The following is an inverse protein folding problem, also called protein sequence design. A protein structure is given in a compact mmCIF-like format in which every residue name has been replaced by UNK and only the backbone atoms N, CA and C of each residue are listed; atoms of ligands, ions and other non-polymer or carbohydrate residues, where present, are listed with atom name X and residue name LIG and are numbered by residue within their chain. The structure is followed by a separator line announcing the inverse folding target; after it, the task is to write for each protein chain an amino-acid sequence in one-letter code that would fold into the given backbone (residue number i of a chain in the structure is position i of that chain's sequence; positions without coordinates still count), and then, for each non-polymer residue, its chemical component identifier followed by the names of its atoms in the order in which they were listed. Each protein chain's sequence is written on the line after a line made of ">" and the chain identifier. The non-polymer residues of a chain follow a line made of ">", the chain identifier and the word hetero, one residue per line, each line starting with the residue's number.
data_IF_001986013255
#
_entry.id   IF_001986013255
#
_cell.length_a   1.000
_cell.length_b   1.000
_cell.length_c   1.000
_cell.angle_alpha   90.00
_cell.angle_beta   90.00
_cell.angle_gamma   90.00
#
_symmetry.space_group_name_H-M   'P 1'
#
loop_
_entity.id
_entity.type
_entity.pdbx_description
1 polymer ?
#
# COMPACT_ATOMS: atom_id res chain seq x y z
N UNK A 1 -6.48 43.82 -7.67
CA UNK A 1 -6.76 42.64 -8.61
C UNK A 1 -8.48 42.44 -8.55
N UNK A 2 -9.00 42.75 -7.33
CA UNK A 2 -10.60 42.64 -7.73
C UNK A 2 -11.03 43.22 -8.12
N UNK A 3 -11.03 44.28 -8.29
CA UNK A 3 -11.10 45.51 -9.13
C UNK A 3 -10.84 45.46 -10.72
N UNK A 4 -9.90 45.06 -10.84
CA UNK A 4 -9.75 44.83 -12.33
C UNK A 4 -10.10 43.66 -12.40
N UNK A 5 -10.52 42.51 -12.33
CA UNK A 5 -11.50 41.15 -12.76
C UNK A 5 -12.76 41.83 -12.66
N UNK A 6 -13.06 42.68 -11.90
CA UNK A 6 -14.98 43.05 -12.17
C UNK A 6 -14.43 43.99 -13.24
N UNK A 7 -13.92 44.97 -13.14
CA UNK A 7 -13.83 45.84 -14.47
C UNK A 7 -13.67 45.22 -15.84
N UNK A 8 -12.72 44.06 -16.52
CA UNK A 8 -12.67 43.52 -17.63
C UNK A 8 -13.08 42.22 -17.85
N UNK A 9 -14.38 41.77 -16.44
CA UNK A 9 -14.65 40.68 -16.77
C UNK A 9 -13.67 39.41 -16.90
N UNK A 10 -13.00 39.41 -16.07
CA UNK A 10 -11.96 38.48 -15.81
C UNK A 10 -12.47 37.85 -14.21
N UNK A 11 -11.80 36.09 -14.34
CA UNK A 11 -11.88 35.57 -13.02
C UNK A 11 -9.97 35.09 -12.83
N UNK A 12 -10.09 35.30 -11.83
CA UNK A 12 -8.35 34.85 -11.27
C UNK A 12 -8.24 34.44 -10.31
N UNK A 13 -7.13 33.10 -10.22
CA UNK A 13 -6.38 32.53 -8.98
C UNK A 13 -5.48 33.03 -9.01
N UNK A 14 -4.19 32.67 -7.56
CA UNK A 14 -3.51 33.03 -7.20
C UNK A 14 -3.25 31.87 -6.04
N UNK A 15 -1.95 31.30 -6.21
CA UNK A 15 -0.45 30.10 -5.76
C UNK A 15 0.09 30.81 -5.25
N UNK A 16 0.69 31.83 -4.15
CA UNK A 16 2.04 32.55 -3.91
C UNK A 16 2.18 33.31 -5.05
N UNK A 17 3.35 33.21 -6.04
CA UNK A 17 3.54 33.89 -7.48
C UNK A 17 3.03 33.45 -8.06
N UNK A 18 2.18 32.67 -8.62
CA UNK A 18 1.83 32.01 -9.63
C UNK A 18 0.48 32.84 -9.43
N UNK A 19 0.01 33.34 -11.23
CA UNK A 19 -1.57 34.15 -11.14
C UNK A 19 -2.31 33.11 -12.58
N UNK A 20 -2.92 32.97 -12.24
CA UNK A 20 -3.97 32.29 -13.24
C UNK A 20 -4.99 33.88 -13.44
N UNK A 21 -5.20 34.07 -15.09
CA UNK A 21 -6.74 34.37 -15.18
C UNK A 21 -7.43 33.69 -16.61
N UNK A 22 -8.77 34.26 -16.26
CA UNK A 22 -9.54 33.51 -16.94
C UNK A 22 -10.99 34.22 -17.33
N UNK A 23 -11.45 34.03 -18.89
CA UNK A 23 -12.12 34.45 -18.77
C UNK A 23 -13.26 34.13 -20.18
N UNK A 24 -14.16 33.90 -19.85
CA UNK A 24 -15.59 33.92 -20.83
C UNK A 24 -15.78 34.39 -22.67
N UNK A 25 -15.25 35.71 -22.07
CA UNK A 25 -14.90 36.35 -23.32
C UNK A 25 -14.04 36.09 -24.56
N UNK A 26 -14.54 36.27 -25.33
CA UNK A 26 -13.13 35.90 -27.02
C UNK A 26 -12.39 35.62 -26.91
N UNK A 27 -12.12 36.98 -26.38
CA UNK A 27 -10.27 37.86 -25.85
C UNK A 27 -10.40 38.25 -25.00
N UNK A 28 -9.09 38.31 -24.05
CA UNK A 28 -9.04 39.71 -22.91
C UNK A 28 -8.72 40.87 -23.68
N UNK A 29 -9.04 41.71 -23.31
CA UNK A 29 -8.50 43.64 -23.27
C UNK A 29 -6.99 43.45 -23.45
N UNK A 30 -6.53 44.02 -24.50
CA UNK A 30 -5.30 44.67 -24.62
C UNK A 30 -4.61 45.49 -23.13
N UNK A 31 -5.74 46.08 -22.63
CA UNK A 31 -4.93 46.65 -21.35
C UNK A 31 -4.57 45.50 -20.49
N UNK A 32 -4.98 44.03 -20.37
CA UNK A 32 -5.07 43.37 -19.69
C UNK A 32 -3.80 42.17 -20.00
N UNK A 33 -3.47 41.94 -21.29
CA UNK A 33 -2.32 41.25 -22.19
C UNK A 33 -2.70 41.12 -23.58
N UNK A 34 -1.56 41.67 -23.73
CA UNK A 34 -1.84 42.25 -25.77
C UNK A 34 -0.29 41.54 -26.36
N UNK A 35 -0.79 41.22 -27.54
CA UNK A 35 0.13 40.33 -28.38
C UNK A 35 1.21 41.37 -29.02
N UNK A 36 2.47 41.25 -28.47
CA UNK A 36 3.90 42.28 -29.06
C UNK A 36 4.87 41.61 -29.80
N UNK A 37 5.15 41.53 -31.09
CA UNK A 37 5.44 40.61 -32.32
C UNK A 37 4.95 39.38 -32.26
N UNK A 38 5.96 38.15 -31.48
CA UNK A 38 5.26 36.99 -31.21
C UNK A 38 5.00 36.41 -30.11
N UNK A 39 5.26 37.54 -29.03
CA UNK A 39 5.01 37.17 -27.84
C UNK A 39 3.71 37.28 -27.01
N UNK A 40 3.38 36.72 -25.87
CA UNK A 40 2.45 37.67 -25.15
C UNK A 40 2.75 38.54 -24.14
N UNK A 41 2.14 39.65 -23.95
CA UNK A 41 3.09 40.56 -22.84
C UNK A 41 1.86 41.35 -22.05
N UNK A 42 1.78 41.05 -20.78
CA UNK A 42 0.96 41.81 -19.93
C UNK A 42 0.40 43.41 -20.78
N UNK A 43 -0.36 44.10 -20.45
CA UNK A 43 -0.91 44.79 -20.87
C UNK A 43 -0.78 46.01 -19.62
N UNK A 44 -0.40 47.48 -20.19
CA UNK A 44 -0.21 48.50 -19.02
C UNK A 44 -1.04 48.31 -17.56
N UNK A 45 -2.75 48.29 -17.82
CA UNK A 45 -3.57 48.00 -16.60
C UNK A 45 -2.93 47.07 -15.50
N UNK A 46 -2.59 46.02 -16.06
CA UNK A 46 -1.79 44.52 -15.00
C UNK A 46 -0.77 44.92 -15.08
N UNK A 47 0.08 45.44 -15.39
CA UNK A 47 1.60 45.60 -15.28
C UNK A 47 1.42 46.76 -14.00
N UNK A 48 0.91 47.89 -14.11
CA UNK A 48 1.13 48.86 -13.13
C UNK A 48 0.51 48.23 -11.52
N UNK A 49 -0.52 47.53 -11.80
CA UNK A 49 -1.66 46.90 -10.86
C UNK A 49 -0.56 45.57 -9.68
N UNK A 50 0.35 44.87 -10.86
CA UNK A 50 1.67 43.93 -10.48
C UNK A 50 2.92 44.76 -10.07
N UNK A 51 3.54 45.78 -11.31
CA UNK A 51 4.41 46.54 -10.11
C UNK A 51 4.08 47.33 -9.30
N UNK A 52 3.21 47.98 -9.00
CA UNK A 52 2.57 49.11 -7.63
C UNK A 52 2.34 48.24 -6.28
N UNK A 53 2.38 46.77 -6.93
CA UNK A 53 2.63 45.37 -5.61
C UNK A 53 3.80 45.02 -5.32
N UNK A 54 4.57 45.92 -5.70
CA UNK A 54 6.57 45.33 -5.55
C UNK A 54 6.41 44.43 -6.33
N UNK A 55 5.87 43.89 -7.39
CA UNK A 55 6.46 42.60 -7.70
C UNK A 55 6.77 42.77 -9.44
N UNK A 56 7.64 42.16 -10.27
CA UNK A 56 8.07 42.18 -11.75
C UNK A 56 7.18 40.95 -12.28
N UNK A 57 6.74 41.14 -13.06
CA UNK A 57 6.40 40.16 -14.07
C UNK A 57 7.50 39.28 -14.90
N UNK A 58 7.54 37.83 -15.15
CA UNK A 58 8.49 37.08 -15.84
C UNK A 58 8.00 37.03 -17.03
N UNK A 59 8.93 37.63 -18.57
CA UNK A 59 7.76 37.17 -19.84
C UNK A 59 7.73 35.80 -19.99
N UNK A 60 8.90 35.26 -20.04
CA UNK A 60 9.32 33.87 -20.54
C UNK A 60 7.98 32.85 -20.17
N UNK A 61 7.73 32.97 -18.71
CA UNK A 61 6.85 32.18 -17.97
C UNK A 61 5.23 32.68 -18.45
N UNK A 62 5.22 33.75 -19.56
CA UNK A 62 3.76 34.72 -19.71
C UNK A 62 3.23 34.06 -20.75
N UNK A 63 1.95 33.15 -20.68
CA UNK A 63 1.27 32.93 -21.70
C UNK A 63 0.21 33.28 -21.64
N UNK A 64 -0.48 33.11 -22.80
CA UNK A 64 -2.27 33.02 -23.54
C UNK A 64 -2.57 31.82 -24.01
N UNK A 65 -3.31 31.01 -23.32
CA UNK A 65 -3.60 29.85 -23.85
C UNK A 65 -5.47 29.51 -24.19
N UNK A 66 -6.17 29.27 -25.66
CA UNK A 66 -7.24 29.21 -25.71
C UNK A 66 -7.69 27.63 -25.08
N UNK A 67 -9.07 27.48 -25.25
CA UNK A 67 -9.71 26.37 -25.20
C UNK A 67 -9.28 25.25 -25.58
N UNK A 68 -9.17 25.32 -27.21
CA UNK A 68 -8.36 23.68 -27.87
C UNK A 68 -7.22 23.68 -27.77
N UNK A 69 -6.24 23.87 -27.26
CA UNK A 69 -5.04 23.83 -26.73
C UNK A 69 -4.71 23.33 -25.07
N UNK A 70 -4.05 23.25 -24.53
CA UNK A 70 -3.81 22.70 -23.32
C UNK A 70 -3.78 23.71 -22.31
N UNK A 71 -4.37 23.88 -21.09
CA UNK A 71 -4.54 24.62 -20.48
C UNK A 71 -4.22 23.74 -19.18
N UNK A 72 -2.95 25.19 -18.40
CA UNK A 72 -1.97 24.13 -17.96
C UNK A 72 -1.79 25.33 -15.96
N UNK A 73 -2.60 25.01 -15.18
CA UNK A 73 -2.65 25.56 -14.26
C UNK A 73 -1.63 24.74 -12.74
N UNK A 74 -0.82 25.58 -12.29
CA UNK A 74 0.53 25.09 -11.02
C UNK A 74 0.34 23.42 -11.50
N UNK A 75 0.83 23.21 -12.40
CA UNK A 75 0.96 21.79 -12.87
C UNK A 75 0.21 21.04 -13.49
N UNK A 76 -1.28 21.22 -13.09
CA UNK A 76 -2.34 20.52 -13.51
C UNK A 76 -3.26 20.84 -14.76
N UNK A 77 -3.31 19.86 -15.61
CA UNK A 77 -4.67 20.40 -16.81
C UNK A 77 -5.90 20.95 -16.67
N UNK A 78 -6.59 21.81 -17.06
CA UNK A 78 -7.65 21.99 -16.51
C UNK A 78 -8.80 22.50 -17.29
N UNK A 79 -8.39 22.15 -18.73
CA UNK A 79 -9.19 22.43 -20.02
C UNK A 79 -11.00 21.89 -19.55
N UNK A 80 -11.45 20.97 -18.79
CA UNK A 80 -12.93 20.43 -18.78
C UNK A 80 -13.13 20.01 -17.35
N UNK A 81 -12.08 19.50 -17.08
CA UNK A 81 -11.62 19.48 -15.16
C UNK A 81 -9.99 18.26 -15.00
N UNK A 82 -10.10 19.35 -13.48
CA UNK A 82 -8.96 18.51 -12.96
C UNK A 82 -7.75 17.65 -13.46
N UNK A 83 -6.96 17.75 -14.53
CA UNK A 83 -6.19 16.26 -14.70
C UNK A 83 -4.59 16.63 -14.92
N UNK A 84 -4.03 15.30 -14.66
CA UNK A 84 -2.97 15.61 -15.12
C UNK A 84 -2.06 15.14 -16.37
N UNK A 85 -0.73 15.67 -16.81
CA UNK A 85 -0.52 15.31 -18.06
C UNK A 85 -0.16 14.48 -18.16
N UNK A 86 -0.88 13.74 -19.93
CA UNK A 86 -0.75 13.03 -20.41
C UNK A 86 0.90 12.12 -20.39
N UNK A 87 2.00 13.41 -20.45
CA UNK A 87 3.49 13.02 -20.24
C UNK A 87 3.91 12.29 -19.17
N UNK A 88 3.39 13.05 -17.97
CA UNK A 88 3.24 12.77 -16.07
C UNK A 88 3.44 11.31 -16.38
N UNK A 89 2.04 11.43 -16.64
CA UNK A 89 1.44 10.22 -16.18
C UNK A 89 2.09 9.05 -17.43
N UNK A 90 2.64 8.79 -18.17
CA UNK A 90 3.24 8.19 -18.87
C UNK A 90 4.57 7.73 -18.99
N UNK A 91 5.37 8.68 -18.20
CA UNK A 91 6.39 8.57 -17.57
C UNK A 91 6.33 8.15 -16.09
N UNK A 92 5.51 7.85 -15.52
CA UNK A 92 5.10 7.64 -13.70
C UNK A 92 4.75 6.10 -14.28
N UNK A 93 4.06 5.90 -15.18
CA UNK A 93 3.68 4.03 -15.35
C UNK A 93 4.76 3.40 -15.94
N UNK A 94 5.78 3.85 -16.62
CA UNK A 94 7.37 3.26 -16.73
C UNK A 94 7.63 3.32 -15.36
N UNK A 95 7.72 4.09 -14.67
CA UNK A 95 8.53 4.04 -13.40
C UNK A 95 7.96 3.25 -12.22
N UNK A 96 6.56 2.97 -13.07
CA UNK A 96 6.02 1.69 -11.74
C UNK A 96 6.34 0.96 -12.31
N UNK A 97 6.43 0.31 -13.81
CA UNK A 97 7.02 -0.86 -14.68
C UNK A 97 8.12 -1.31 -13.95
N UNK A 98 9.17 -0.77 -13.95
CA UNK A 98 10.61 -0.41 -13.32
C UNK A 98 10.51 -1.48 -12.36
N UNK A 99 10.18 -0.47 -11.22
CA UNK A 99 9.95 -1.02 -9.75
C UNK A 99 9.06 -2.19 -9.63
N UNK A 100 7.94 -2.69 -10.09
CA UNK A 100 7.44 -4.17 -9.82
C UNK A 100 8.30 -5.13 -10.77
N UNK A 101 9.25 -4.66 -11.63
CA UNK A 101 9.94 -5.62 -12.44
C UNK A 101 11.21 -5.96 -11.59
N UNK A 102 12.15 -5.10 -11.19
CA UNK A 102 13.27 -5.01 -10.79
C UNK A 102 13.56 -4.20 -8.97
N UNK A 103 11.99 -3.96 -8.55
CA UNK A 103 12.80 -2.93 -7.18
C UNK A 103 13.13 -1.97 -6.87
N UNK A 104 13.53 -1.39 -8.45
CA UNK A 104 14.05 0.16 -8.30
C UNK A 104 13.60 0.84 -9.46
N UNK A 105 13.75 2.47 -9.69
CA UNK A 105 13.10 3.05 -10.74
C UNK A 105 14.39 4.20 -10.93
N UNK A 106 14.15 4.75 -12.07
CA UNK A 106 14.21 6.21 -12.67
C UNK A 106 13.34 7.23 -12.41
N UNK A 107 13.57 8.46 -11.60
CA UNK A 107 12.76 9.21 -11.94
C UNK A 107 12.16 10.08 -13.70
N UNK A 108 11.83 10.68 -14.31
CA UNK A 108 11.55 10.74 -15.37
C UNK A 108 12.00 12.62 -15.53
N UNK A 109 12.56 13.48 -15.97
CA UNK A 109 12.36 14.91 -15.94
C UNK A 109 11.69 15.57 -15.62
N UNK A 110 10.54 15.25 -16.29
CA UNK A 110 8.94 15.66 -15.58
C UNK A 110 8.65 15.42 -14.04
N UNK A 111 9.61 14.97 -13.93
CA UNK A 111 9.18 14.79 -12.08
C UNK A 111 10.26 15.66 -11.22
N UNK A 112 10.11 16.44 -10.23
CA UNK A 112 10.60 16.94 -9.44
C UNK A 112 11.53 15.94 -8.84
N UNK A 113 12.72 16.50 -7.58
CA UNK A 113 14.08 16.00 -7.43
C UNK A 113 14.39 14.50 -7.89
N UNK A 114 14.66 14.71 -9.24
CA UNK A 114 15.27 13.53 -10.31
C UNK A 114 15.77 12.69 -9.76
N UNK A 115 16.65 13.13 -8.77
CA UNK A 115 17.99 12.05 -7.83
C UNK A 115 17.50 11.78 -6.87
N UNK A 116 15.86 11.43 -5.79
CA UNK A 116 15.15 11.34 -5.48
C UNK A 116 14.31 9.85 -5.42
N UNK A 117 14.75 8.95 -5.75
CA UNK A 117 14.46 7.52 -6.52
C UNK A 117 14.00 6.57 -5.22
N UNK A 118 13.53 7.18 -4.52
CA UNK A 118 13.14 6.26 -3.26
C UNK A 118 11.67 5.64 -3.22
N UNK A 119 11.42 4.75 -2.64
CA UNK A 119 9.81 3.79 -3.04
C UNK A 119 9.21 4.75 -2.95
N UNK A 120 9.29 5.25 -1.56
CA UNK A 120 8.20 6.31 -0.77
C UNK A 120 8.23 7.74 -1.52
N UNK A 121 9.07 8.29 -2.43
CA UNK A 121 8.96 9.20 -3.45
C UNK A 121 8.03 8.68 -4.48
N UNK A 122 7.82 7.59 -4.99
CA UNK A 122 6.96 7.00 -6.30
C UNK A 122 5.45 6.53 -5.67
N UNK A 123 5.60 6.42 -4.49
CA UNK A 123 4.22 6.30 -3.83
C UNK A 123 3.57 7.49 -3.54
N UNK A 124 4.40 8.50 -3.35
CA UNK A 124 3.63 10.24 -3.33
C UNK A 124 3.49 10.73 -4.77
N UNK A 125 4.15 10.53 -6.01
CA UNK A 125 3.38 10.79 -7.28
C UNK A 125 2.17 9.86 -7.04
N UNK A 126 2.33 8.36 -7.15
CA UNK A 126 0.81 7.39 -7.19
C UNK A 126 -0.24 8.24 -6.45
N UNK A 127 -0.35 8.21 -5.25
CA UNK A 127 -0.98 8.92 -4.35
C UNK A 127 -1.76 10.47 -4.73
N UNK A 128 -0.84 11.21 -5.39
CA UNK A 128 -1.15 12.69 -6.01
C UNK A 128 -1.95 12.17 -7.22
N UNK A 129 -1.44 11.13 -8.10
CA UNK A 129 -2.02 11.06 -9.17
C UNK A 129 -3.38 10.64 -9.08
N UNK A 130 -3.76 9.66 -7.87
CA UNK A 130 -4.87 8.73 -7.63
C UNK A 130 -5.85 10.17 -6.98
N UNK A 131 -5.22 10.53 -5.78
CA UNK A 131 -6.17 11.55 -5.71
C UNK A 131 -6.66 12.81 -6.30
N UNK A 132 -5.97 13.29 -7.62
CA UNK A 132 -6.83 14.19 -8.64
C UNK A 132 -7.69 13.24 -9.62
N UNK A 133 -7.53 12.13 -9.68
CA UNK A 133 -7.87 11.62 -10.68
C UNK A 133 -9.68 10.75 -10.23
N UNK A 134 -9.77 10.12 -8.87
CA UNK A 134 -10.56 9.61 -8.62
C UNK A 134 -11.61 10.48 -7.64
N UNK A 135 -11.69 11.92 -7.66
CA UNK A 135 -12.38 12.94 -7.11
C UNK A 135 -12.31 12.30 -5.46
N UNK A 136 -12.49 13.93 -4.66
CA UNK A 136 -12.65 13.83 -3.05
C UNK A 136 -13.71 12.36 -2.37
N UNK A 137 -14.82 11.97 -3.54
CA UNK A 137 -15.74 10.58 -2.73
C UNK A 137 -15.16 9.70 -3.52
N UNK A 138 -14.06 8.58 -3.12
CA UNK A 138 -13.96 6.95 -3.26
C UNK A 138 -14.81 6.91 -2.31
N UNK A 139 -15.76 5.67 -3.35
CA UNK A 139 -16.83 5.09 -2.17
C UNK A 139 -16.28 3.86 -2.49
N UNK A 140 -15.65 3.11 -1.54
CA UNK A 140 -14.91 1.82 -1.42
C UNK A 140 -16.20 0.91 -0.85
N UNK A 141 -16.45 0.47 -1.39
CA UNK A 141 -17.47 -0.79 -1.61
C UNK A 141 -16.90 -1.66 -0.23
N UNK A 142 -17.73 -2.06 0.37
CA UNK A 142 -17.00 -3.09 1.31
C UNK A 142 -17.01 -4.24 0.74
N UNK A 143 -16.55 -4.53 -0.22
CA UNK A 143 -16.56 -5.96 -0.83
C UNK A 143 -15.41 -6.57 -1.13
N UNK A 144 -14.71 -7.31 -1.31
CA UNK A 144 -13.40 -7.60 -2.00
C UNK A 144 -13.83 -7.57 -3.35
N UNK A 145 -12.70 -6.77 -4.36
CA UNK A 145 -12.58 -6.62 -5.39
C UNK A 145 -11.15 -7.55 -6.21
N UNK A 146 -11.63 -8.28 -7.46
CA UNK A 146 -10.75 -8.50 -8.22
C UNK A 146 -9.86 -7.84 -9.23
N UNK A 147 -8.50 -7.92 -8.86
CA UNK A 147 -7.75 -7.15 -9.64
C UNK A 147 -8.22 -7.07 -11.12
N UNK A 148 -8.95 -7.07 -12.29
CA UNK A 148 -9.29 -7.10 -13.59
C UNK A 148 -10.71 -6.06 -13.51
N UNK A 149 -11.60 -5.96 -11.82
CA UNK A 149 -12.65 -5.45 -12.16
C UNK A 149 -11.92 -3.53 -11.44
N UNK A 150 -10.80 -3.33 -11.29
CA UNK A 150 -10.23 -2.21 -10.89
C UNK A 150 -10.10 -0.85 -12.07
N UNK A 151 -9.98 0.32 -11.78
CA UNK A 151 -10.13 1.26 -13.02
C UNK A 151 -8.58 1.76 -12.88
N UNK A 152 -7.76 1.47 -14.33
CA UNK A 152 -6.79 1.81 -14.70
C UNK A 152 -5.60 2.61 -13.88
N UNK A 153 -6.26 3.39 -13.24
CA UNK A 153 -5.46 4.15 -12.59
C UNK A 153 -5.32 3.48 -10.95
N UNK A 154 -6.54 2.68 -10.93
CA UNK A 154 -6.44 2.13 -9.42
C UNK A 154 -5.70 0.35 -9.70
N UNK A 155 -5.60 -0.02 -10.98
CA UNK A 155 -4.79 -0.64 -11.70
C UNK A 155 -2.73 -0.53 -11.45
N UNK A 156 -2.93 0.92 -11.88
CA UNK A 156 -1.51 1.28 -11.12
C UNK A 156 -0.80 1.15 -10.22
N UNK A 157 -1.68 1.80 -9.14
CA UNK A 157 -1.65 2.04 -7.61
C UNK A 157 -1.42 0.80 -7.26
N UNK A 158 -2.13 -0.48 -7.19
CA UNK A 158 -2.31 -1.39 -7.11
C UNK A 158 -1.04 -2.29 -6.97
N UNK A 159 -0.66 -2.19 -8.53
CA UNK A 159 0.53 -2.93 -8.94
C UNK A 159 1.89 -2.29 -8.32
N UNK A 160 1.74 -1.23 -7.72
CA UNK A 160 3.21 -0.97 -7.36
C UNK A 160 2.88 -0.96 -5.38
N UNK A 161 1.67 -0.79 -5.01
CA UNK A 161 1.57 -0.67 -3.83
C UNK A 161 1.89 -2.66 -3.26
N UNK A 162 1.67 -3.29 -4.16
CA UNK A 162 1.73 -4.60 -4.13
C UNK A 162 2.71 -5.39 -4.65
N UNK A 163 3.83 -5.01 -5.15
CA UNK A 163 5.12 -5.42 -5.34
C UNK A 163 5.97 -4.42 -4.04
N UNK A 164 5.80 -3.42 -3.69
CA UNK A 164 6.29 -2.48 -2.47
C UNK A 164 5.85 -3.63 -1.20
N UNK A 165 4.82 -3.65 -1.12
CA UNK A 165 4.66 -4.67 0.70
C UNK A 165 5.14 -6.22 0.14
N UNK A 166 4.93 -6.60 -0.56
CA UNK A 166 4.83 -8.22 -0.99
C UNK A 166 5.93 -8.74 -1.51
N UNK A 167 6.44 -8.08 -2.66
CA UNK A 167 7.59 -8.20 -3.47
C UNK A 167 8.74 -7.81 -3.23
N UNK A 168 9.03 -6.72 -3.32
CA UNK A 168 10.08 -5.97 -2.81
C UNK A 168 9.96 -5.16 -1.22
N UNK A 169 9.91 -6.17 -0.26
CA UNK A 169 9.72 -5.59 0.96
C UNK A 169 10.91 -5.40 1.44
N UNK A 170 11.60 -4.24 2.57
CA UNK A 170 12.43 -3.75 3.29
C UNK A 170 12.97 -5.19 3.92
N UNK A 171 12.06 -5.61 4.41
CA UNK A 171 11.99 -7.00 5.44
C UNK A 171 11.53 -8.21 4.96
N UNK A 172 11.85 -9.05 5.64
CA UNK A 172 11.13 -10.09 5.28
C UNK A 172 9.17 -9.87 5.60
N UNK A 173 8.47 -10.15 5.06
CA UNK A 173 6.79 -10.06 5.55
C UNK A 173 6.26 -11.50 6.39
N UNK A 174 5.71 -11.44 7.49
CA UNK A 174 4.78 -12.58 7.78
C UNK A 174 3.46 -11.90 7.93
N UNK A 175 2.68 -12.28 7.17
CA UNK A 175 1.10 -11.75 7.05
C UNK A 175 0.40 -13.12 7.76
N UNK A 176 -0.14 -12.69 9.34
CA UNK A 176 -1.65 -12.57 9.52
C UNK A 176 -2.59 -13.22 8.92
N UNK A 177 -3.83 -14.33 9.01
CA UNK A 177 -4.97 -14.51 9.18
C UNK A 177 -6.19 -13.31 9.17
N UNK A 178 -5.87 -13.23 11.07
CA UNK A 178 -6.42 -12.13 11.58
C UNK A 178 -5.78 -10.72 11.61
N UNK A 179 -6.30 -9.81 11.91
CA UNK A 179 -6.08 -8.62 12.63
C UNK A 179 -5.19 -8.69 13.67
N UNK A 180 -5.02 -9.87 14.68
CA UNK A 180 -4.11 -10.03 16.18
C UNK A 180 -3.33 -10.64 16.06
N UNK A 181 -3.22 -11.77 14.88
CA UNK A 181 -2.16 -12.52 14.49
C UNK A 181 -0.47 -12.17 14.46
N UNK A 182 -0.54 -10.62 13.83
CA UNK A 182 1.01 -9.71 13.85
C UNK A 182 1.14 -9.15 14.99
N UNK A 183 0.06 -8.71 16.38
CA UNK A 183 0.24 -8.53 16.92
C UNK A 183 1.27 -9.55 18.28
N UNK A 184 0.48 -10.50 18.27
CA UNK A 184 1.03 -11.80 19.31
C UNK A 184 2.11 -12.23 18.53
N UNK A 185 2.62 -12.55 17.09
CA UNK A 185 4.15 -12.70 16.16
C UNK A 185 4.65 -11.51 16.89
N UNK A 186 4.72 -10.59 16.60
CA UNK A 186 5.57 -9.30 16.95
C UNK A 186 5.77 -9.49 18.22
N UNK A 187 5.35 -9.33 19.15
CA UNK A 187 5.41 -10.02 21.12
C UNK A 187 6.16 -10.88 21.14
N UNK A 188 5.42 -12.47 20.92
CA UNK A 188 6.23 -13.17 20.91
C UNK A 188 7.51 -13.41 20.00
N UNK A 189 7.70 -12.77 18.86
CA UNK A 189 9.08 -12.70 18.44
C UNK A 189 10.12 -11.59 18.99
N UNK A 190 10.03 -10.76 19.64
CA UNK A 190 10.39 -9.36 20.58
C UNK A 190 10.82 -10.43 21.65
N UNK A 191 10.02 -11.74 22.53
CA UNK A 191 10.52 -12.06 23.94
C UNK A 191 11.60 -13.16 23.43
N UNK A 192 11.41 -13.81 22.20
CA UNK A 192 12.29 -15.22 22.02
C UNK A 192 13.64 -14.81 21.00
N UNK A 193 13.47 -13.41 20.00
CA UNK A 193 14.36 -13.33 19.39
C UNK A 193 14.60 -12.23 18.83
N UNK A 194 15.09 -10.81 20.05
CA UNK A 194 15.11 -9.54 19.93
C UNK A 194 15.37 -8.94 18.44
N UNK A 195 16.12 -9.42 18.00
CA UNK A 195 17.15 -8.94 17.04
C UNK A 195 16.45 -9.71 15.10
N UNK A 196 15.40 -10.41 15.71
CA UNK A 196 14.81 -10.66 14.58
C UNK A 196 14.10 -9.69 13.80
N UNK A 197 13.48 -8.58 14.57
CA UNK A 197 12.65 -7.88 14.14
C UNK A 197 13.28 -6.92 12.79
N UNK A 198 14.92 -6.82 12.98
CA UNK A 198 15.49 -5.76 12.11
C UNK A 198 15.35 -6.47 11.11
N UNK A 199 14.90 -8.04 10.33
CA UNK A 199 14.91 -8.63 9.03
C UNK A 199 13.27 -8.94 9.04
N UNK A 200 12.67 -9.00 10.04
CA UNK A 200 11.04 -9.85 9.99
C UNK A 200 10.39 -8.82 10.24
N UNK A 201 9.25 -8.63 9.58
CA UNK A 201 7.98 -7.56 9.56
C UNK A 201 6.58 -8.41 9.89
N UNK A 202 6.28 -8.16 10.96
CA UNK A 202 4.46 -8.86 10.89
C UNK A 202 3.75 -8.14 10.55
N UNK A 203 2.79 -8.37 9.44
CA UNK A 203 1.41 -7.43 9.32
C UNK A 203 0.37 -8.31 8.78
N UNK A 204 -1.00 -7.92 8.62
CA UNK A 204 -1.84 -8.04 8.09
C UNK A 204 -2.34 -7.71 6.65
N UNK A 205 -3.40 -8.26 5.99
CA UNK A 205 -3.97 -7.47 4.74
C UNK A 205 -4.46 -5.98 5.23
N UNK A 206 -5.45 -6.25 6.50
CA UNK A 206 -6.17 -5.01 6.42
C UNK A 206 -5.14 -3.67 7.07
N UNK A 207 -3.78 -4.34 7.58
CA UNK A 207 -3.18 -3.07 7.96
C UNK A 207 -2.55 -2.01 6.61
N UNK A 208 -2.18 -2.80 5.64
CA UNK A 208 -1.69 -2.15 4.02
C UNK A 208 -2.62 -1.10 3.63
N UNK A 209 -3.19 -0.35 4.48
CA UNK A 209 -4.82 0.52 4.49
C UNK A 209 -5.20 0.68 3.14
N UNK A 210 -4.52 1.52 2.52
CA UNK A 210 -4.47 1.72 0.84
C UNK A 210 -4.76 1.11 0.18
N UNK A 211 -3.58 -0.34 0.23
CA UNK A 211 -3.90 -1.57 -0.46
C UNK A 211 -5.30 -1.92 -0.29
N UNK A 212 -5.44 -2.43 0.99
CA UNK A 212 -6.37 -2.90 1.32
C UNK A 212 -8.01 -2.29 1.11
N UNK A 213 -7.87 -0.67 1.03
CA UNK A 213 -8.92 -0.20 0.39
C UNK A 213 -9.34 0.09 -0.99
N UNK A 214 -8.32 0.01 -1.19
CA UNK A 214 -8.80 -0.59 -3.14
C UNK A 214 -8.72 -1.77 -3.29
N UNK A 215 -8.56 -2.47 -2.91
CA UNK A 215 -8.74 -4.22 -2.79
C UNK A 215 -9.85 -4.55 -2.56
N UNK A 216 -10.32 -4.12 -1.66
CA UNK A 216 -11.54 -4.23 -0.47
C UNK A 216 -11.11 -5.72 0.67
N UNK A 217 -9.78 -5.27 1.10
CA UNK A 217 -9.36 -6.52 2.30
C UNK A 217 -9.93 -5.72 3.60
N UNK A 218 -11.63 -5.45 3.81
CA UNK A 218 -12.31 -5.30 5.01
C UNK A 218 -12.61 -6.02 5.32
N UNK A 219 -12.34 -7.08 6.57
CA UNK A 219 -13.36 -7.88 6.52
C UNK A 219 -12.69 -8.81 7.37
N UNK A 220 -13.75 -9.83 7.61
CA UNK A 220 -13.02 -11.36 8.30
C UNK A 220 -12.86 -12.54 7.75
N UNK A 221 -13.73 -13.10 6.56
CA UNK A 221 -13.78 -14.36 6.06
C UNK A 221 -13.12 -14.18 4.41
N UNK A 222 -12.65 -14.98 4.42
CA UNK A 222 -11.88 -15.68 2.51
C UNK A 222 -10.82 -13.73 1.73
N UNK A 223 -10.41 -13.58 2.94
CA UNK A 223 -9.22 -12.23 2.35
C UNK A 223 -8.46 -13.07 1.79
N UNK A 224 -7.64 -13.89 1.86
CA UNK A 224 -6.25 -14.86 1.98
C UNK A 224 -6.56 -15.46 0.67
N UNK A 225 -8.17 -16.18 0.37
CA UNK A 225 -8.43 -16.61 -0.58
C UNK A 225 -8.32 -15.78 -1.86
N UNK A 226 -9.01 -14.00 -1.49
CA UNK A 226 -9.02 -13.53 -2.85
C UNK A 226 -7.41 -12.93 -3.19
N UNK A 227 -6.57 -12.62 -2.19
CA UNK A 227 -5.24 -12.28 -2.18
C UNK A 227 -4.83 -13.00 -3.26
N UNK A 228 -5.12 -14.43 -2.78
CA UNK A 228 -4.03 -15.29 -3.46
C UNK A 228 -4.66 -15.59 -4.47
N UNK A 229 -5.89 -15.33 -5.79
CA UNK A 229 -6.46 -15.20 -6.91
C UNK A 229 -5.85 -14.19 -7.52
N UNK A 230 -5.54 -13.41 -6.70
CA UNK A 230 -4.76 -11.85 -7.59
C UNK A 230 -3.44 -12.09 -7.44
N UNK A 231 -2.90 -12.78 -6.83
CA UNK A 231 -1.51 -12.45 -6.55
C UNK A 231 -0.90 -12.79 -7.85
N UNK A 232 -0.64 -13.58 -8.53
CA UNK A 232 -0.55 -14.25 -10.05
C UNK A 232 -0.72 -13.21 -10.74
N UNK A 233 -1.57 -12.52 -10.47
CA UNK A 233 -2.42 -11.58 -11.68
C UNK A 233 -1.63 -10.36 -11.60
N UNK A 234 -1.05 -10.04 -10.14
CA UNK A 234 -0.82 -8.91 -9.78
C UNK A 234 1.18 -8.79 -10.32
N UNK A 235 1.73 -9.89 -9.33
CA UNK A 235 3.14 -10.31 -10.03
C UNK A 235 3.83 -10.24 -11.09
N UNK A 236 4.68 -9.24 -11.06
CA UNK A 236 5.33 -8.94 -12.37
C UNK A 236 6.69 -8.47 -12.02
N UNK A 237 7.31 -9.00 -10.94
CA UNK A 237 8.69 -9.34 -10.86
C UNK A 237 9.51 -10.12 -11.84
N UNK A 238 10.48 -9.71 -12.05
CA UNK A 238 11.04 -10.61 -13.20
C UNK A 238 12.56 -11.28 -12.14
N UNK A 239 13.00 -10.12 -11.35
CA UNK A 239 14.06 -10.64 -10.22
C UNK A 239 13.33 -11.22 -9.32
N UNK A 240 13.81 -12.30 -8.65
CA UNK A 240 13.58 -12.99 -7.75
C UNK A 240 13.86 -11.86 -6.47
N UNK A 241 13.06 -11.80 -5.65
CA UNK A 241 13.14 -11.31 -4.05
C UNK A 241 14.12 -11.93 -3.17
N UNK A 242 15.06 -11.63 -2.58
CA UNK A 242 15.79 -12.47 -1.71
C UNK A 242 14.66 -12.69 -0.28
N UNK A 243 13.89 -11.97 0.09
CA UNK A 243 12.69 -11.84 0.62
C UNK A 243 11.31 -12.25 0.82
N UNK A 244 11.47 -13.46 1.35
CA UNK A 244 9.73 -14.06 1.46
C UNK A 244 8.61 -13.13 1.65
N UNK A 245 7.40 -13.60 0.84
CA UNK A 245 6.18 -12.84 1.40
C UNK A 245 5.75 -14.35 1.95
N UNK A 246 5.90 -14.36 3.63
CA UNK A 246 4.81 -15.94 4.40
C UNK A 246 3.57 -15.23 4.85
N UNK A 247 2.40 -16.34 4.65
CA UNK A 247 1.60 -16.27 4.64
C UNK A 247 1.53 -17.48 6.09
N UNK A 248 0.90 -17.26 7.07
CA UNK A 248 0.60 -17.68 8.56
C UNK A 248 -0.77 -18.00 8.71
N UNK A 249 -1.43 -19.45 8.58
CA UNK A 249 -2.98 -19.83 8.41
C UNK A 249 -3.11 -20.44 9.35
N UNK A 250 -4.05 -20.39 10.33
CA UNK A 250 -4.83 -21.30 11.40
C UNK A 250 -4.94 -22.78 11.04
N UNK A 251 -4.67 -23.85 12.11
CA UNK A 251 -5.04 -25.15 11.97
C UNK A 251 -6.49 -25.17 11.83
N UNK A 252 -7.37 -24.60 11.25
CA UNK A 252 -8.91 -24.93 11.68
C UNK A 252 -9.18 -24.73 10.11
N UNK A 253 -10.61 -25.10 9.87
CA UNK A 253 -11.39 -25.26 8.69
C UNK A 253 -11.37 -24.08 7.90
N UNK A 254 -10.90 -22.95 8.26
CA UNK A 254 -10.55 -21.22 7.07
C UNK A 254 -8.99 -21.57 6.82
N UNK A 255 -8.24 -21.91 8.20
CA UNK A 255 -6.90 -21.97 7.41
C UNK A 255 -6.63 -23.02 6.24
N UNK A 256 -7.60 -24.03 5.83
CA UNK A 256 -7.25 -25.47 5.51
C UNK A 256 -8.13 -25.11 4.32
N UNK A 257 -9.40 -24.27 4.11
CA UNK A 257 -9.59 -23.82 2.70
C UNK A 257 -8.40 -22.90 1.87
N UNK A 258 -8.04 -22.05 2.74
CA UNK A 258 -6.73 -21.73 2.08
C UNK A 258 -5.26 -22.13 1.46
N UNK A 259 -4.95 -23.35 2.26
CA UNK A 259 -4.22 -23.96 1.76
C UNK A 259 -4.78 -24.91 0.67
N UNK A 260 -6.31 -25.72 0.45
CA UNK A 260 -6.72 -26.26 -0.44
C UNK A 260 -6.77 -25.19 -2.08
N UNK A 261 -7.19 -23.76 -1.72
CA UNK A 261 -7.27 -23.09 -2.52
C UNK A 261 -5.91 -22.65 -3.14
N UNK A 262 -4.99 -22.24 -2.51
CA UNK A 262 -3.23 -22.66 -2.64
C UNK A 262 -3.05 -23.82 -3.85
N UNK A 263 -3.48 -24.83 -3.47
CA UNK A 263 -3.15 -26.00 -4.01
C UNK A 263 -3.84 -26.02 -5.45
N UNK A 264 -4.70 -25.48 -5.82
CA UNK A 264 -6.03 -25.55 -6.88
C UNK A 264 -5.47 -24.23 -7.87
N UNK A 265 -4.93 -23.37 -7.11
CA UNK A 265 -4.51 -21.82 -8.04
C UNK A 265 -3.49 -21.89 -8.56
N UNK A 266 -2.06 -22.72 -7.65
CA UNK A 266 -1.04 -22.69 -7.63
C UNK A 266 -0.43 -24.46 -8.26
N UNK A 267 -0.71 -25.39 -9.08
CA UNK A 267 -0.73 -26.42 -8.72
C UNK A 267 0.71 -27.28 -9.21
N UNK A 268 0.87 -25.57 -10.61
CA UNK A 268 2.39 -26.33 -11.16
C UNK A 268 3.68 -25.82 -10.09
N UNK A 269 3.42 -24.66 -9.29
CA UNK A 269 4.43 -24.14 -8.36
C UNK A 269 4.15 -24.66 -7.13
N UNK A 270 3.28 -25.11 -6.89
CA UNK A 270 3.02 -25.04 -4.97
C UNK A 270 3.78 -26.30 -5.12
N UNK A 271 4.81 -26.21 -3.17
CA UNK A 271 5.66 -27.64 -2.99
C UNK A 271 5.83 -27.57 -1.12
N UNK A 272 5.38 -28.54 -1.00
CA UNK A 272 5.60 -28.86 0.34
C UNK A 272 7.22 -28.72 0.63
N UNK A 273 7.53 -28.22 1.83
CA UNK A 273 8.72 -28.65 1.96
C UNK A 273 9.29 -29.52 3.23
N UNK A 274 9.07 -30.27 2.83
CA UNK A 274 9.19 -31.65 3.57
C UNK A 274 10.57 -31.99 4.09
N UNK A 275 11.83 -31.48 3.79
CA UNK A 275 12.77 -31.73 3.90
C UNK A 275 13.54 -31.37 5.30
N UNK A 276 13.43 -32.25 6.34
CA UNK A 276 14.19 -32.12 7.43
C UNK A 276 14.87 -33.48 8.00
N UNK A 277 15.87 -33.80 8.15
CA UNK A 277 16.55 -34.84 8.85
C UNK A 277 16.67 -34.76 10.35
N UNK A 278 16.33 -33.70 11.00
CA UNK A 278 15.53 -34.20 12.49
C UNK A 278 14.25 -34.63 12.70
N UNK A 279 14.78 -36.04 13.54
CA UNK A 279 13.82 -36.53 13.60
C UNK A 279 13.19 -36.52 15.00
N UNK A 280 12.84 -35.28 15.73
CA UNK A 280 12.37 -34.99 16.94
C UNK A 280 11.92 -33.11 16.74
N UNK A 281 10.52 -32.73 16.03
CA UNK A 281 9.73 -31.59 16.68
C UNK A 281 9.26 -31.46 15.47
N UNK A 282 7.62 -31.09 16.18
CA UNK A 282 6.49 -31.10 15.27
C UNK A 282 6.72 -29.89 13.78
N UNK A 283 7.43 -29.67 13.30
CA UNK A 283 7.36 -28.90 12.12
C UNK A 283 6.13 -28.51 11.42
N UNK A 284 5.87 -27.33 11.59
CA UNK A 284 4.67 -27.32 10.62
C UNK A 284 4.75 -26.94 9.65
N UNK A 285 3.48 -27.20 8.80
CA UNK A 285 3.60 -27.75 7.13
C UNK A 285 3.82 -26.52 6.66
N UNK A 286 5.13 -26.66 5.39
CA UNK A 286 5.10 -25.29 5.27
C UNK A 286 5.86 -25.73 3.63
N UNK A 287 4.97 -24.81 2.80
CA UNK A 287 4.51 -24.49 1.61
C UNK A 287 5.14 -23.57 0.87
N UNK A 288 5.83 -23.78 -0.29
CA UNK A 288 6.83 -22.70 -1.38
C UNK A 288 5.09 -22.92 -2.27
N UNK A 289 4.79 -21.63 -2.68
CA UNK A 289 3.61 -21.71 -3.41
C UNK A 289 3.73 -21.01 -5.02
N UNK A 290 4.57 -19.54 -4.75
CA UNK A 290 4.91 -18.92 -6.34
C UNK A 290 5.83 -18.05 -6.08
N UNK A 291 6.43 -18.30 -6.38
CA UNK A 291 7.81 -17.16 -6.57
C UNK A 291 8.32 -16.61 -5.22
N UNK A 292 8.11 -15.38 -5.08
CA UNK A 292 8.32 -15.20 -3.19
C UNK A 292 7.65 -15.50 -1.92
N UNK A 293 6.45 -16.40 -2.70
CA UNK A 293 5.13 -16.38 -1.80
C UNK A 293 5.31 -18.05 -1.36
N UNK A 294 5.42 -17.99 0.35
CA UNK A 294 4.94 -19.30 1.10
C UNK A 294 3.61 -19.56 1.73
N UNK A 295 3.54 -20.01 2.23
CA UNK A 295 1.86 -20.59 3.18
C UNK A 295 3.04 -21.47 4.56
N UNK A 296 2.51 -21.35 5.84
CA UNK A 296 2.92 -21.53 6.99
C UNK A 296 1.10 -22.34 7.63
N UNK A 297 1.20 -23.71 7.83
CA UNK A 297 -0.02 -23.96 8.38
C UNK A 297 0.39 -24.04 10.12
N UNK A 298 -0.59 -23.65 10.80
CA UNK A 298 -0.49 -24.26 12.67
C UNK A 298 -1.20 -25.35 12.57
N UNK A 299 -0.60 -26.03 13.57
CA UNK A 299 -1.09 -27.35 13.86
C UNK A 299 -2.43 -27.68 13.84
N UNK A 300 -3.23 -28.98 13.63
CA UNK A 300 -4.36 -28.95 13.14
C UNK A 300 -4.95 -28.70 14.48
N UNK A 301 -6.22 -27.89 14.21
CA UNK A 301 -7.47 -27.53 15.19
C UNK A 301 -6.34 -26.65 16.35
N UNK A 302 -5.62 -25.95 15.95
CA UNK A 302 -4.72 -24.84 16.71
C UNK A 302 -5.05 -23.44 15.79
N UNK A 303 -5.04 -22.02 16.51
CA UNK A 303 -4.91 -20.86 16.63
C UNK A 303 -4.15 -20.12 16.78
N UNK A 304 -4.03 -19.12 16.83
CA UNK A 304 -2.95 -18.11 17.17
C UNK A 304 -2.76 -17.90 18.92
N UNK A 305 -3.77 -18.06 19.08
CA UNK A 305 -4.30 -18.02 20.50
C UNK A 305 -3.83 -19.42 21.75
N UNK A 306 -3.83 -20.04 20.69
CA UNK A 306 -3.57 -21.92 21.75
C UNK A 306 -2.15 -21.75 21.65
N UNK A 307 -1.62 -21.08 21.29
CA UNK A 307 0.12 -20.95 21.80
C UNK A 307 0.21 -20.38 23.23
N UNK A 308 -1.04 -19.57 23.75
CA UNK A 308 -0.15 -19.54 24.94
C UNK A 308 -1.20 -20.65 26.36
N UNK A 309 -0.31 -20.40 27.43
CA UNK A 309 -1.64 -21.14 28.40
C UNK A 309 -2.58 -20.77 28.55
N UNK A 310 -3.61 -22.41 29.00
CA UNK A 310 -5.06 -22.14 28.86
C UNK A 310 -5.29 -20.74 29.89
N UNK A 311 -4.53 -20.91 30.98
CA UNK A 311 -4.75 -19.93 32.06
C UNK A 311 -4.78 -18.37 31.32
N UNK A 312 -4.15 -17.76 30.47
CA UNK A 312 -4.24 -16.74 29.79
C UNK A 312 -5.88 -16.63 28.81
N UNK A 313 -6.05 -17.73 27.69
CA UNK A 313 -7.34 -17.71 27.38
C UNK A 313 -8.64 -18.32 28.69
N UNK A 314 -8.25 -18.50 29.74
CA UNK A 314 -9.35 -18.55 30.56
C UNK A 314 -9.38 -17.25 31.66
N UNK A 315 -8.40 -16.18 31.24
CA UNK A 315 -8.82 -14.78 32.27
C UNK A 315 -9.83 -14.00 32.06
N UNK A 316 -10.32 -13.20 33.02
CA UNK A 316 -11.55 -12.71 33.18
C UNK A 316 -11.16 -10.91 33.21
N UNK A 317 -11.84 -10.32 32.63
CA UNK A 317 -11.62 -8.62 32.45
C UNK A 317 -12.83 -8.46 33.62
N UNK A 318 -12.97 -7.87 34.49
CA UNK A 318 -13.72 -7.43 35.71
C UNK A 318 -14.87 -8.99 35.53
N UNK A 319 -15.95 -8.94 35.50
CA UNK A 319 -17.15 -10.34 35.31
C UNK A 319 -17.19 -10.52 33.71
N UNK A 320 -16.20 -10.23 32.53
CA UNK A 320 -16.21 -10.64 31.59
C UNK A 320 -15.22 -11.91 31.22
N UNK A 321 -15.96 -12.70 29.97
CA UNK A 321 -14.72 -13.78 30.14
C UNK A 321 -14.64 -13.70 28.65
N UNK A 322 -13.43 -14.39 28.19
CA UNK A 322 -13.12 -14.18 26.44
C UNK A 322 -14.24 -15.27 25.65
N UNK A 323 -14.09 -14.68 24.61
CA UNK A 323 -15.18 -15.12 23.19
C UNK A 323 -14.02 -15.39 21.99
N UNK A 324 -13.65 -16.44 21.68
CA UNK A 324 -12.43 -16.24 20.56
C UNK A 324 -13.47 -16.23 19.13
N UNK A 325 -14.60 -15.70 19.35
CA UNK A 325 -15.52 -15.72 17.83
C UNK A 325 -15.74 -14.62 17.14
N UNK A 326 -15.39 -14.65 16.17
CA UNK A 326 -15.74 -12.85 15.58
C UNK A 326 -16.62 -12.71 14.85
N UNK A 327 -17.73 -13.14 15.27
CA UNK A 327 -19.16 -12.77 15.32
C UNK A 327 -19.59 -12.17 16.90
N UNK A 328 -20.55 -11.16 16.08
CA UNK A 328 -21.22 -10.00 17.39
C UNK A 328 -21.61 -11.46 18.60
N UNK A 329 -20.97 -10.45 19.53
CA UNK A 329 -21.27 -11.33 21.12
C UNK A 329 -21.87 -10.30 21.58
N UNK A 330 -22.38 -10.65 23.33
CA UNK A 330 -23.10 -9.45 23.96
C UNK A 330 -21.42 -9.30 24.79
N UNK A 331 -21.34 -7.34 24.79
CA UNK A 331 -19.96 -7.11 25.22
C UNK A 331 -20.10 -6.96 26.72
N UNK A 332 -21.16 -7.35 27.15
CA UNK A 332 -21.19 -6.85 29.12
C UNK A 332 -21.04 -8.07 29.95
N UNK A 333 -21.11 -9.28 28.72
CA UNK A 333 -20.49 -10.44 29.12
C UNK A 333 -19.33 -11.03 28.92
N UNK A 334 -18.91 -10.24 27.42
CA UNK A 334 -18.01 -11.32 27.01
C UNK A 334 -16.72 -10.30 26.60
N UNK A 335 -15.50 -10.48 26.30
CA UNK A 335 -14.79 -9.61 25.08
C UNK A 335 -13.89 -10.22 24.55
N UNK A 336 -13.39 -9.57 23.29
CA UNK A 336 -12.67 -10.41 22.17
C UNK A 336 -11.37 -10.63 22.05
N UNK A 337 -11.05 -10.91 20.89
CA UNK A 337 -9.46 -11.11 20.80
C UNK A 337 -8.54 -10.00 20.75
N UNK A 338 -8.99 -8.84 20.41
CA UNK A 338 -8.35 -7.19 20.79
C UNK A 338 -7.93 -7.38 22.27
N UNK A 339 -9.42 -7.47 22.79
CA UNK A 339 -8.89 -7.27 24.46
C UNK A 339 -7.91 -7.85 25.27
N UNK A 340 -8.16 -9.14 24.91
CA UNK A 340 -7.20 -10.69 25.36
C UNK A 340 -6.27 -9.99 24.98
N UNK A 341 -5.68 -9.63 23.98
CA UNK A 341 -4.29 -8.84 23.60
C UNK A 341 -3.81 -7.42 24.49
N UNK A 342 -4.59 -6.49 24.33
CA UNK A 342 -4.02 -5.32 25.07
C UNK A 342 -4.12 -5.48 26.57
N UNK A 343 -5.39 -5.74 27.05
CA UNK A 343 -5.70 -5.96 28.66
C UNK A 343 -5.01 -6.65 29.11
N UNK A 344 -4.55 -8.06 28.73
CA UNK A 344 -4.11 -9.31 29.56
C UNK A 344 -2.41 -9.77 29.23
N UNK A 345 -2.94 -9.82 27.37
CA UNK A 345 -1.52 -10.47 27.09
C UNK A 345 -0.02 -9.21 26.87
N UNK A 346 -0.28 -7.96 26.57
CA UNK A 346 0.33 -7.25 26.98
C UNK A 346 0.89 -6.67 28.10
N UNK A 347 -0.70 -6.58 29.04
CA UNK A 347 -0.30 -5.77 30.49
C UNK A 347 1.06 -7.14 31.13
N UNK A 348 0.44 -8.09 31.07
CA UNK A 348 1.62 -9.35 31.71
C UNK A 348 2.68 -10.11 30.57
N UNK A 349 3.00 -9.15 29.63
CA UNK A 349 4.03 -9.72 29.20
C UNK A 349 5.43 -10.53 29.65
N UNK A 350 5.43 -9.61 30.30
CA UNK A 350 7.43 -10.46 31.29
C UNK A 350 6.84 -11.64 31.95
N UNK A 351 5.65 -11.97 32.62
CA UNK A 351 5.09 -13.11 33.22
C UNK A 351 4.93 -14.41 32.65
N UNK A 352 3.84 -14.28 31.09
CA UNK A 352 4.02 -14.97 29.89
C UNK A 352 4.83 -16.05 29.60
N UNK A 353 4.71 -17.49 29.08
CA UNK A 353 5.60 -17.94 28.78
C UNK A 353 5.02 -17.98 26.99
N UNK A 354 6.07 -17.72 26.13
CA UNK A 354 6.11 -17.69 24.82
C UNK A 354 6.84 -18.80 24.33
N UNK A 355 7.06 -19.61 24.90
CA UNK A 355 7.90 -20.81 24.28
C UNK A 355 7.34 -22.04 23.48
N UNK A 356 5.91 -21.95 23.41
CA UNK A 356 5.21 -22.79 21.95
C UNK A 356 5.56 -21.86 20.77
N UNK A 357 5.68 -20.55 20.51
CA UNK A 357 6.06 -19.92 20.01
C UNK A 357 7.23 -20.03 18.95
N UNK A 358 7.59 -20.92 19.88
CA UNK A 358 9.20 -21.10 18.79
C UNK A 358 9.05 -22.03 17.92
N UNK A 359 7.79 -22.83 17.75
CA UNK A 359 7.77 -23.94 16.32
C UNK A 359 7.72 -23.21 15.86
N UNK A 360 6.97 -21.96 15.82
CA UNK A 360 6.49 -21.15 14.79
C UNK A 360 7.95 -20.43 14.16
N UNK A 361 9.05 -20.01 15.01
CA UNK A 361 9.88 -19.08 14.71
C UNK A 361 10.87 -20.02 14.20
N UNK A 362 11.47 -20.98 14.78
CA UNK A 362 12.22 -22.35 14.31
C UNK A 362 11.72 -23.18 12.95
N UNK A 363 10.77 -23.07 12.32
CA UNK A 363 10.10 -23.38 11.23
C UNK A 363 10.46 -22.28 9.99
N UNK A 364 10.26 -20.97 10.21
CA UNK A 364 10.58 -19.81 9.34
C UNK A 364 11.90 -19.85 9.41
N UNK A 365 12.91 -19.86 10.16
CA UNK A 365 14.33 -19.63 10.52
C UNK A 365 15.40 -20.70 9.66
N UNK A 366 14.68 -21.89 10.19
CA UNK A 366 14.91 -23.35 9.77
C UNK A 366 14.93 -23.44 8.22
N UNK A 367 14.03 -23.33 7.72
CA UNK A 367 13.32 -23.32 6.88
C UNK A 367 13.83 -22.23 5.30
N UNK A 368 13.40 -21.00 5.68
CA UNK A 368 14.30 -20.01 4.95
C UNK A 368 15.62 -19.72 5.11
N UNK A 369 16.67 -20.24 6.19
CA UNK A 369 18.11 -20.34 5.88
C UNK A 369 18.73 -21.49 5.08
N UNK A 370 17.50 -22.49 4.25
CA UNK A 370 17.88 -23.45 3.47
C UNK A 370 17.55 -23.30 2.42
N UNK A 371 16.39 -22.48 2.07
CA UNK A 371 15.96 -21.53 0.98
C UNK A 371 16.94 -20.47 0.43
N UNK A 372 17.64 -19.59 1.24
CA UNK A 372 18.51 -18.33 1.02
C UNK A 372 19.99 -19.14 0.54
N UNK A 373 20.25 -20.06 1.32
CA UNK A 373 21.36 -20.88 0.98
C UNK A 373 21.19 -21.59 -0.47
N UNK A 374 20.49 -22.36 -0.88
CA UNK A 374 19.78 -22.55 -2.40
C UNK A 374 19.85 -21.38 -3.25
N UNK A 375 19.39 -20.29 -2.75
CA UNK A 375 19.18 -19.45 -3.85
C UNK A 375 20.61 -18.82 -4.27
N UNK A 376 21.50 -18.62 -3.16
CA UNK A 376 23.13 -18.54 -3.18
C UNK A 376 23.45 -19.33 -4.32
N UNK A 377 23.26 -20.73 -5.03
CA UNK A 377 23.64 -21.55 -6.14
C UNK A 377 23.12 -20.72 -7.43
N UNK A 378 22.13 -20.06 -7.24
CA UNK A 378 21.50 -19.29 -8.75
C UNK A 378 21.95 -18.27 -9.03
N UNK A 379 22.93 -17.42 -8.30
CA UNK A 379 23.68 -16.13 -8.68
C UNK A 379 25.08 -16.78 -9.56
#
# INVERSE_FOLDING_TARGET
>A
MVKLARKYKFTYTRYVDDLTLSTNLPQFSEEIIKLDGKSWVIGSTLKYAINSSKFEVNPQKTRLTNKYNRQEVTGLTVNRKVNISKEYYRYTRSMVQSFCAEGHFFKSKVHMDTDKTTREALNGILSHIFQIRNKQQIEFNNQTRNFDELQSTEKLYTKFLFHHYFVHPQRMILVGEGYTDPLHLKLACHKLYPNSLNFLKFSSLQQTKRFSKIMGYQGGTGLLNKFLKNYKLIYQAKNISLKPCLIIVDGDTAGNDVIKLAKSEFKETIKLINKSLLTTSSILKFFHVFENLYLIQLPENKVIEDFYDSSITGSCIGTRTYNPSNKKFDLDKYYGKKELFEKIIFTNQNTINFSEFDLIFNTIFHKLTKITNDAKRFF
#
